data_IF_717352071082
#
_entry.id   IF_717352071082
#
_cell.length_a   1.000
_cell.length_b   1.000
_cell.length_c   1.000
_cell.angle_alpha   90.00
_cell.angle_beta   90.00
_cell.angle_gamma   90.00
#
_symmetry.space_group_name_H-M   'P 1'
#
loop_
_entity.id
_entity.type
_entity.pdbx_description
1 polymer ?
#
# COMPACT_ATOMS: atom_id res chain seq x y z
N UNK A 1 -1.51 -42.14 12.45
CA UNK A 1 -1.23 -42.04 13.88
C UNK A 1 -0.63 -40.58 14.44
N UNK A 2 -0.75 -39.45 13.65
CA UNK A 2 -2.34 -38.60 13.75
C UNK A 2 -1.96 -37.83 15.22
N UNK A 3 -0.85 -36.66 15.10
CA UNK A 3 -0.52 -35.34 16.09
C UNK A 3 -1.03 -34.26 15.73
N UNK A 4 -1.92 -33.95 16.19
CA UNK A 4 -2.53 -32.60 15.78
C UNK A 4 -2.16 -31.97 16.73
N UNK A 5 -1.09 -30.92 16.44
CA UNK A 5 -0.33 -30.19 17.47
C UNK A 5 -1.73 -28.53 17.42
N UNK A 6 -2.61 -28.81 17.75
CA UNK A 6 -3.57 -27.91 17.65
C UNK A 6 -3.01 -26.59 18.85
N UNK A 7 -1.96 -25.78 18.21
CA UNK A 7 -1.95 -24.09 18.89
C UNK A 7 -2.89 -23.81 19.82
N UNK A 8 -3.17 -24.31 21.44
CA UNK A 8 -4.01 -23.32 22.47
C UNK A 8 -3.85 -21.74 21.74
N UNK A 9 -5.26 -21.22 21.54
CA UNK A 9 -5.45 -20.15 21.34
C UNK A 9 -5.01 -18.87 22.54
N UNK A 10 -3.72 -18.23 22.30
CA UNK A 10 -3.49 -17.36 23.16
C UNK A 10 -4.21 -16.74 23.40
N UNK A 11 -4.43 -16.65 25.31
CA UNK A 11 -5.48 -15.13 25.75
C UNK A 11 -5.14 -14.34 25.39
N UNK A 12 -5.86 -13.50 24.95
CA UNK A 12 -6.69 -12.21 24.73
C UNK A 12 -5.42 -11.23 25.72
N UNK A 13 -4.18 -10.86 25.07
CA UNK A 13 -3.86 -9.76 25.09
C UNK A 13 -4.48 -8.73 24.65
N UNK A 14 -4.95 -7.44 25.29
CA UNK A 14 -5.05 -6.15 23.90
C UNK A 14 -3.98 -6.33 23.16
N UNK A 15 -4.06 -6.43 22.22
CA UNK A 15 -2.86 -5.80 21.07
C UNK A 15 -3.47 -4.12 21.56
N UNK A 16 -2.09 -3.41 21.19
CA UNK A 16 -2.25 -1.86 21.34
C UNK A 16 -2.80 -1.51 20.32
N UNK A 17 -3.22 0.13 19.94
CA UNK A 17 -3.05 0.93 18.85
C UNK A 17 -1.56 0.88 18.64
N UNK A 18 -2.04 0.88 17.33
CA UNK A 18 -0.44 0.59 16.36
C UNK A 18 -0.25 2.59 16.52
N UNK A 19 1.10 2.86 17.02
CA UNK A 19 2.16 3.81 17.31
C UNK A 19 1.57 5.06 16.38
N UNK A 20 1.66 4.67 15.09
CA UNK A 20 2.13 5.70 13.94
C UNK A 20 1.07 5.39 12.92
N UNK A 21 -0.11 5.91 12.36
CA UNK A 21 -0.11 5.53 10.90
C UNK A 21 -0.05 6.81 9.66
N UNK A 22 0.18 6.63 8.73
CA UNK A 22 0.83 7.08 7.43
C UNK A 22 -0.23 7.54 6.84
N UNK A 23 -1.35 8.81 6.83
CA UNK A 23 -2.28 8.83 6.26
C UNK A 23 -2.19 9.37 4.54
N UNK A 24 -1.27 9.81 4.07
CA UNK A 24 -0.88 10.37 3.13
C UNK A 24 0.72 10.67 2.52
N UNK A 25 0.59 11.09 1.23
CA UNK A 25 1.87 10.84 1.00
C UNK A 25 1.95 11.73 -0.55
N UNK A 26 2.10 12.78 -0.68
CA UNK A 26 2.24 13.91 -1.34
C UNK A 26 3.59 14.72 -1.74
N UNK A 27 3.39 15.43 -3.30
CA UNK A 27 4.66 16.21 -2.94
C UNK A 27 3.90 17.85 -3.07
N UNK A 28 4.11 18.80 -2.14
CA UNK A 28 3.76 19.69 -1.75
C UNK A 28 4.87 21.20 -2.18
N UNK A 29 4.86 21.92 -3.14
CA UNK A 29 6.02 23.01 -3.24
C UNK A 29 7.27 22.41 -3.73
N UNK A 30 7.03 20.97 -4.13
CA UNK A 30 8.39 20.74 -4.89
C UNK A 30 8.84 19.57 -3.51
N UNK A 31 8.35 19.45 -2.48
CA UNK A 31 8.89 18.58 -1.65
C UNK A 31 8.05 17.87 -0.75
N UNK A 32 8.30 16.37 -0.11
CA UNK A 32 7.82 15.31 -0.02
C UNK A 32 6.85 15.31 1.38
N UNK A 33 5.73 15.51 1.31
CA UNK A 33 4.76 15.98 2.46
C UNK A 33 4.11 14.50 3.00
N UNK A 34 4.26 14.26 4.02
CA UNK A 34 3.51 13.17 4.80
C UNK A 34 2.85 13.62 6.02
N UNK A 35 1.42 12.95 5.85
CA UNK A 35 0.12 13.20 6.88
C UNK A 35 0.33 12.23 7.70
N UNK A 36 0.76 11.97 9.27
CA UNK A 36 0.81 10.84 10.12
C UNK A 36 -0.07 11.40 10.89
N UNK A 37 -1.20 10.41 11.66
CA UNK A 37 -1.46 10.12 12.60
C UNK A 37 -0.65 9.32 13.70
N UNK A 38 -0.71 9.85 14.96
CA UNK A 38 -0.53 9.39 15.97
C UNK A 38 -1.41 8.45 16.95
N UNK A 39 -1.24 7.32 17.38
CA UNK A 39 -2.18 6.70 18.50
C UNK A 39 -3.12 7.85 19.45
N UNK A 40 -4.30 7.03 19.99
CA UNK A 40 -4.99 8.23 20.26
C UNK A 40 -4.20 7.49 22.43
N UNK A 41 -3.94 6.51 22.26
CA UNK A 41 -3.42 5.77 23.49
C UNK A 41 -2.25 6.53 23.75
N UNK A 42 -1.55 7.13 24.90
CA UNK A 42 -0.29 7.74 25.43
C UNK A 42 0.61 6.56 25.09
N UNK A 43 0.28 5.58 26.01
CA UNK A 43 1.20 4.21 26.58
C UNK A 43 1.80 3.38 25.08
N UNK A 44 0.71 3.08 23.72
CA UNK A 44 1.26 3.22 22.74
C UNK A 44 2.30 4.13 21.85
N UNK A 45 2.18 5.21 22.27
CA UNK A 45 3.30 6.37 22.14
C UNK A 45 5.14 6.41 22.39
N UNK A 46 6.13 6.26 21.36
CA UNK A 46 7.01 6.74 22.23
C UNK A 46 7.63 8.18 22.38
N UNK A 47 8.26 8.79 22.90
CA UNK A 47 8.85 10.16 23.38
C UNK A 47 9.14 10.69 22.13
N UNK A 48 9.85 10.05 21.14
CA UNK A 48 10.36 11.07 19.85
C UNK A 48 10.47 9.71 18.64
N UNK A 49 10.14 10.20 17.77
CA UNK A 49 10.30 9.64 16.70
C UNK A 49 10.71 10.47 15.72
N UNK A 50 11.36 9.60 14.63
CA UNK A 50 12.06 9.90 12.95
C UNK A 50 10.92 9.59 12.11
N UNK A 51 11.23 10.66 11.51
CA UNK A 51 10.23 10.10 10.13
C UNK A 51 11.27 10.55 9.22
N UNK A 52 11.50 9.47 8.12
CA UNK A 52 12.76 9.74 7.56
C UNK A 52 12.50 8.68 5.50
N UNK A 53 13.14 9.41 4.81
CA UNK A 53 12.87 8.98 3.01
C UNK A 53 14.25 8.39 3.32
N UNK A 54 13.57 6.73 2.27
CA UNK A 54 14.37 5.94 1.74
C UNK A 54 14.32 6.19 0.05
N UNK A 55 15.81 6.64 -0.66
CA UNK A 55 15.10 6.02 -2.08
C UNK A 55 15.47 4.82 -2.92
N UNK A 56 15.21 4.86 -3.63
CA UNK A 56 15.07 3.48 -4.51
C UNK A 56 16.50 2.58 -4.51
N UNK A 57 17.31 3.27 -4.22
CA UNK A 57 18.36 2.63 -3.84
C UNK A 57 18.91 2.19 -1.95
N UNK A 58 17.87 2.47 -1.02
CA UNK A 58 17.77 2.30 -0.08
C UNK A 58 18.19 3.55 1.17
N UNK A 59 19.12 4.26 0.30
CA UNK A 59 19.48 5.61 0.99
C UNK A 59 19.00 6.39 1.37
N UNK A 60 19.00 6.84 2.69
CA UNK A 60 18.53 8.15 3.58
C UNK A 60 18.56 9.02 3.18
N UNK A 61 17.43 9.92 2.54
CA UNK A 61 17.96 10.98 1.91
C UNK A 61 17.31 12.20 2.45
N UNK A 62 16.25 12.06 3.58
CA UNK A 62 15.58 13.36 4.66
C UNK A 62 15.34 12.57 5.76
N UNK A 63 15.07 13.63 6.74
CA UNK A 63 14.27 13.05 8.01
C UNK A 63 14.36 14.21 9.18
N UNK A 64 12.80 13.71 9.58
CA UNK A 64 12.16 14.95 10.54
C UNK A 64 12.05 14.65 12.04
N UNK A 65 12.72 14.66 12.79
CA UNK A 65 12.34 14.67 14.34
C UNK A 65 10.98 15.34 14.73
N UNK A 66 10.66 14.43 15.64
CA UNK A 66 8.87 15.11 16.41
C UNK A 66 9.08 14.03 17.57
N UNK A 67 7.62 14.93 18.37
CA UNK A 67 6.88 14.38 20.05
C UNK A 67 5.87 13.97 19.32
N UNK A 68 5.25 12.65 19.68
CA UNK A 68 3.92 12.24 19.30
C UNK A 68 3.35 13.18 20.20
N UNK A 69 2.14 13.34 20.16
CA UNK A 69 1.05 13.77 20.95
C UNK A 69 0.17 12.93 20.71
N UNK A 70 -0.85 12.60 21.75
CA UNK A 70 -2.05 11.37 21.37
C UNK A 70 -2.95 11.86 20.92
N UNK A 71 -3.19 11.09 19.49
CA UNK A 71 -4.27 11.42 18.43
C UNK A 71 -4.31 12.59 17.54
N UNK A 72 -2.78 13.29 17.60
CA UNK A 72 -3.18 14.78 17.26
C UNK A 72 -2.55 13.59 15.41
N UNK A 73 -3.21 14.60 14.46
CA UNK A 73 -2.58 14.58 13.06
C UNK A 73 -1.64 15.72 12.98
N UNK A 74 -0.74 14.88 12.36
CA UNK A 74 1.02 16.18 11.85
C UNK A 74 0.97 16.10 10.54
N UNK A 75 1.35 17.32 9.88
CA UNK A 75 1.81 17.08 8.45
C UNK A 75 3.26 17.25 8.80
N UNK A 76 3.98 16.45 7.18
CA UNK A 76 5.51 16.67 8.29
C UNK A 76 6.13 16.93 6.85
N UNK A 77 7.03 17.66 6.49
CA UNK A 77 7.54 18.02 5.17
C UNK A 77 8.68 17.60 5.59
N UNK A 78 9.21 17.20 4.44
CA UNK A 78 10.68 16.15 4.18
C UNK A 78 11.78 16.99 3.05
N UNK A 79 12.15 17.83 3.40
CA UNK A 79 12.93 18.58 2.58
C UNK A 79 13.86 17.61 2.20
N UNK A 80 14.05 18.16 0.46
CA UNK A 80 15.19 17.49 -0.48
C UNK A 80 14.74 15.35 -0.48
N UNK A 81 13.91 15.14 0.69
CA UNK A 81 13.26 13.85 0.24
C UNK A 81 13.71 12.91 -1.14
N UNK A 82 13.16 13.37 -1.92
CA UNK A 82 12.65 13.03 -3.19
C UNK A 82 14.06 13.68 -4.25
N UNK A 83 15.01 13.05 -4.51
CA UNK A 83 15.72 13.91 -5.19
C UNK A 83 16.55 12.90 -6.60
N UNK A 84 16.25 13.53 -7.71
CA UNK A 84 16.76 12.83 -8.94
C UNK A 84 16.06 11.47 -9.16
N UNK A 85 14.80 10.86 -8.89
CA UNK A 85 14.53 9.17 -8.69
C UNK A 85 14.76 8.95 -10.66
N UNK A 86 14.79 9.42 -11.31
CA UNK A 86 15.74 8.69 -12.87
C UNK A 86 16.96 8.02 -12.44
N UNK A 87 17.78 8.48 -11.44
CA UNK A 87 19.19 7.80 -11.36
C UNK A 87 18.38 6.70 -9.91
N UNK A 88 17.92 7.49 -8.93
CA UNK A 88 18.17 6.67 -7.46
C UNK A 88 16.67 5.49 -7.56
N UNK A 89 16.25 5.98 -8.19
CA UNK A 89 14.62 4.70 -8.49
C UNK A 89 13.46 5.79 -8.36
N UNK A 90 12.32 4.92 -9.14
CA UNK A 90 10.60 5.56 -8.86
C UNK A 90 10.18 5.39 -7.56
N UNK A 91 10.30 3.98 -7.10
CA UNK A 91 9.71 3.22 -6.19
C UNK A 91 10.77 3.67 -4.67
N UNK A 92 10.13 4.54 -3.70
CA UNK A 92 10.66 4.66 -2.63
C UNK A 92 9.90 4.54 -1.48
N UNK A 93 10.52 4.82 -0.32
CA UNK A 93 10.10 4.48 1.05
C UNK A 93 10.27 5.86 2.42
N UNK A 94 9.21 5.63 3.24
CA UNK A 94 8.70 6.45 3.92
C UNK A 94 8.69 5.72 5.34
N UNK A 95 9.27 5.79 6.51
CA UNK A 95 9.16 4.89 7.64
C UNK A 95 9.50 6.08 8.79
N UNK A 96 8.55 5.88 9.52
CA UNK A 96 8.27 5.96 10.94
C UNK A 96 9.00 4.94 12.24
N UNK A 97 10.32 6.13 12.96
CA UNK A 97 10.48 4.88 13.48
C UNK A 97 11.09 5.80 14.65
N UNK A 98 11.70 4.88 15.43
CA UNK A 98 12.45 5.82 17.02
C UNK A 98 13.45 5.74 16.86
N UNK A 99 14.26 6.60 17.01
CA UNK A 99 15.67 7.10 16.67
C UNK A 99 16.65 6.11 17.05
N UNK A 100 16.52 5.14 17.81
CA UNK A 100 17.08 4.04 17.85
C UNK A 100 16.58 2.33 18.35
N UNK A 101 15.58 2.78 17.84
CA UNK A 101 14.63 1.87 18.11
C UNK A 101 13.81 1.22 16.96
N UNK A 102 12.86 0.51 17.34
CA UNK A 102 11.93 -0.63 16.21
C UNK A 102 11.22 0.85 14.92
N UNK A 103 11.20 -0.27 13.88
CA UNK A 103 10.20 0.95 12.96
C UNK A 103 8.56 0.51 13.84
N UNK A 104 8.34 1.33 13.66
CA UNK A 104 6.59 1.72 13.86
C UNK A 104 5.83 1.39 12.65
N UNK A 105 6.16 2.02 11.69
CA UNK A 105 5.01 1.89 10.29
C UNK A 105 6.07 2.78 9.06
N UNK A 106 5.61 1.83 8.40
CA UNK A 106 6.32 2.25 6.86
C UNK A 106 5.46 2.26 5.70
N UNK A 107 5.69 3.10 4.72
CA UNK A 107 4.82 3.38 3.71
C UNK A 107 5.61 3.56 2.33
N UNK A 108 5.54 2.68 1.49
CA UNK A 108 6.33 2.74 -0.09
C UNK A 108 5.64 3.76 -0.84
N UNK A 109 6.51 4.21 -1.59
CA UNK A 109 5.49 5.63 -2.32
C UNK A 109 6.11 5.67 -3.72
N UNK A 110 5.29 5.97 -4.55
CA UNK A 110 5.88 6.18 -5.92
C UNK A 110 5.81 7.71 -6.19
N UNK A 111 7.23 7.61 -7.07
CA UNK A 111 7.24 8.84 -7.86
C UNK A 111 7.32 9.14 -9.18
N UNK A 112 6.45 9.82 -9.71
CA UNK A 112 6.49 9.88 -11.02
C UNK A 112 7.18 11.40 -11.79
N UNK A 113 6.41 11.91 -12.64
CA UNK A 113 6.50 13.02 -13.05
C UNK A 113 4.67 13.72 -13.92
N UNK A 114 4.43 14.56 -13.36
CA UNK A 114 3.20 15.60 -13.05
C UNK A 114 3.68 16.87 -14.59
N UNK A 115 3.27 16.82 -16.00
CA UNK A 115 3.68 17.25 -16.62
C UNK A 115 2.61 18.39 -17.51
N UNK A 116 3.14 19.93 -17.05
CA UNK A 116 2.41 21.22 -17.84
C UNK A 116 2.15 20.85 -19.07
N UNK A 117 3.34 20.74 -19.54
CA UNK A 117 3.35 20.39 -21.29
C UNK A 117 4.51 19.41 -21.68
N UNK A 118 4.65 19.04 -22.80
CA UNK A 118 5.79 17.84 -23.32
C UNK A 118 7.32 17.92 -22.71
N UNK A 119 7.21 19.48 -22.49
CA UNK A 119 8.77 20.02 -21.45
C UNK A 119 9.09 20.43 -20.82
N UNK A 120 8.07 20.42 -19.79
CA UNK A 120 8.09 21.03 -18.38
C UNK A 120 7.19 19.83 -17.59
N UNK A 121 8.06 18.99 -16.55
CA UNK A 121 7.21 18.61 -15.54
C UNK A 121 7.61 18.88 -14.05
N UNK A 122 7.22 18.40 -13.07
CA UNK A 122 7.28 18.10 -11.76
C UNK A 122 7.29 17.04 -11.36
N UNK A 123 7.95 16.85 -10.13
CA UNK A 123 7.90 15.51 -9.49
C UNK A 123 6.65 15.65 -8.50
N UNK A 124 5.99 14.24 -8.98
CA UNK A 124 4.49 13.57 -8.08
C UNK A 124 4.66 12.54 -7.46
N UNK A 125 4.54 12.39 -5.77
CA UNK A 125 4.59 11.32 -5.22
C UNK A 125 3.49 10.62 -5.04
N UNK A 126 2.86 10.06 -4.78
CA UNK A 126 1.71 9.03 -4.63
C UNK A 126 1.59 7.97 -3.48
N UNK A 127 1.09 7.63 -2.83
CA UNK A 127 0.81 6.07 -2.16
C UNK A 127 1.13 5.18 -2.82
N UNK A 128 2.56 4.33 -2.68
CA UNK A 128 2.85 3.03 -3.41
C UNK A 128 2.59 1.74 -2.79
N UNK A 129 2.93 0.63 -3.14
CA UNK A 129 3.15 -0.89 -2.95
C UNK A 129 4.62 -0.82 -2.78
N UNK A 130 5.40 -1.75 -1.69
CA UNK A 130 6.56 -2.30 -1.69
C UNK A 130 6.69 -3.67 -2.94
N UNK A 131 7.52 -3.21 -3.40
CA UNK A 131 8.40 -3.90 -4.50
C UNK A 131 9.53 -4.62 -4.96
N UNK A 132 9.86 -5.72 -5.71
CA UNK A 132 10.96 -6.08 -5.62
C UNK A 132 11.56 -5.31 -6.61
N UNK A 133 12.96 -4.91 -6.91
CA UNK A 133 13.86 -3.78 -7.95
C UNK A 133 13.23 -4.00 -9.31
N UNK A 134 13.22 -4.80 -9.76
CA UNK A 134 12.93 -5.64 -11.33
C UNK A 134 11.33 -5.29 -11.53
N UNK A 135 10.81 -4.92 -10.19
CA UNK A 135 9.14 -4.58 -10.73
C UNK A 135 8.66 -3.03 -11.01
N UNK A 136 7.99 -2.87 -11.94
CA UNK A 136 7.81 -1.39 -12.21
C UNK A 136 6.41 -0.81 -12.07
N UNK A 137 6.31 -0.10 -11.22
CA UNK A 137 5.24 0.52 -10.70
C UNK A 137 4.08 1.11 -11.65
N UNK A 138 2.88 0.63 -11.67
CA UNK A 138 2.01 1.78 -12.78
C UNK A 138 0.77 1.94 -12.51
N UNK A 139 0.18 3.38 -12.82
CA UNK A 139 -1.57 3.44 -11.73
C UNK A 139 -2.44 2.66 -12.80
N UNK A 140 -3.08 2.90 -12.19
CA UNK A 140 -4.26 1.89 -12.55
C UNK A 140 -4.68 2.47 -14.08
N UNK A 141 -4.49 4.13 -14.26
CA UNK A 141 -5.13 4.84 -15.42
C UNK A 141 -4.19 4.64 -16.47
N UNK A 142 -2.84 4.41 -15.86
CA UNK A 142 -1.74 4.38 -16.87
C UNK A 142 -1.89 2.28 -17.40
N UNK A 143 -1.94 1.95 -16.32
CA UNK A 143 -2.20 0.11 -16.49
C UNK A 143 -3.74 -0.10 -17.67
N UNK A 144 -4.46 0.19 -17.58
CA UNK A 144 -6.01 0.82 -18.53
C UNK A 144 -5.10 0.88 -19.68
N UNK A 145 -4.40 2.12 -20.07
CA UNK A 145 -4.23 2.88 -20.93
C UNK A 145 -3.45 1.94 -22.15
N UNK A 146 -2.24 1.19 -21.08
CA UNK A 146 -1.46 0.25 -22.56
C UNK A 146 -1.65 -1.04 -22.61
N UNK A 147 -2.58 -1.44 -21.66
CA UNK A 147 -3.62 -2.72 -22.01
C UNK A 147 -4.19 -2.53 -23.04
N UNK A 148 -5.00 -1.13 -23.57
CA UNK A 148 -5.89 -0.72 -24.52
C UNK A 148 -4.74 -0.18 -25.75
N UNK A 149 -3.38 -0.26 -25.18
CA UNK A 149 -2.85 0.48 -27.06
C UNK A 149 -2.04 -1.14 -27.28
N UNK A 150 -1.76 -2.25 -26.17
CA UNK A 150 -1.59 -3.46 -26.87
C UNK A 150 -2.56 -3.63 -27.52
N UNK A 151 -3.76 -3.98 -27.40
CA UNK A 151 -5.02 -4.59 -27.85
C UNK A 151 -5.25 -3.75 -29.24
N UNK A 152 -5.08 -2.73 -29.32
CA UNK A 152 -5.49 -2.06 -30.84
C UNK A 152 -3.97 -2.34 -31.65
N UNK A 153 -3.04 -2.34 -31.16
CA UNK A 153 -2.18 -1.67 -32.44
C UNK A 153 -1.39 -3.22 -32.27
N UNK A 154 -1.37 -3.99 -31.53
CA UNK A 154 -0.84 -5.61 -31.73
C UNK A 154 0.36 -5.28 -31.93
N UNK A 155 0.78 -6.66 -33.18
CA UNK A 155 2.27 -6.06 -33.69
C UNK A 155 2.97 -5.28 -34.21
N UNK A 156 2.31 -3.98 -34.57
CA UNK A 156 2.77 -2.54 -35.16
C UNK A 156 3.58 -2.17 -34.01
N UNK A 157 4.48 -1.56 -34.67
CA UNK A 157 5.40 -0.72 -33.70
C UNK A 157 4.88 1.17 -33.48
N UNK A 158 5.11 1.12 -31.96
CA UNK A 158 4.46 2.39 -31.49
C UNK A 158 4.99 2.67 -30.61
N UNK A 159 5.43 4.73 -30.36
CA UNK A 159 6.17 4.86 -29.84
C UNK A 159 5.20 5.22 -28.43
N UNK A 160 5.62 4.76 -27.14
CA UNK A 160 4.83 4.43 -25.91
C UNK A 160 4.39 5.78 -25.04
N UNK A 161 5.39 6.94 -25.22
CA UNK A 161 4.83 8.00 -24.12
C UNK A 161 3.93 8.51 -25.28
N UNK A 162 3.83 8.56 -26.71
CA UNK A 162 3.18 9.49 -27.76
C UNK A 162 1.68 8.97 -27.76
N UNK A 163 1.28 7.32 -27.72
CA UNK A 163 0.46 6.57 -27.63
C UNK A 163 -0.06 6.75 -26.61
N UNK A 164 0.11 6.91 -25.32
CA UNK A 164 -0.25 7.14 -23.86
C UNK A 164 -1.04 8.51 -24.20
N UNK A 165 -0.30 9.40 -24.62
CA UNK A 165 -0.10 10.84 -24.28
C UNK A 165 -1.55 11.32 -25.48
N UNK A 166 -1.82 10.75 -26.64
CA UNK A 166 -2.21 10.97 -27.75
C UNK A 166 -4.03 10.17 -26.75
N UNK A 167 -4.17 9.09 -26.37
CA UNK A 167 -5.49 8.52 -25.51
C UNK A 167 -5.91 9.57 -23.92
N UNK A 168 -4.89 9.43 -23.32
CA UNK A 168 -5.12 10.46 -22.17
C UNK A 168 -3.46 10.94 -22.29
N UNK A 169 -3.88 12.21 -22.29
CA UNK A 169 -2.76 13.13 -22.29
C UNK A 169 -2.27 13.87 -20.58
N UNK A 170 -3.32 13.46 -19.94
CA UNK A 170 -2.66 13.83 -18.15
C UNK A 170 -1.85 12.70 -18.13
N UNK A 171 -1.89 11.43 -18.63
CA UNK A 171 -0.57 10.63 -18.00
C UNK A 171 0.84 10.59 -18.88
N UNK A 172 0.94 11.74 -19.64
CA UNK A 172 2.47 12.24 -20.35
C UNK A 172 3.28 11.88 -19.22
N UNK A 173 3.35 12.52 -18.38
CA UNK A 173 4.69 12.31 -17.14
C UNK A 173 4.60 11.28 -16.81
N UNK A 174 3.54 10.51 -16.40
CA UNK A 174 3.72 9.09 -16.02
C UNK A 174 4.19 8.32 -16.86
N UNK A 175 3.69 8.59 -18.14
CA UNK A 175 4.13 7.31 -18.95
C UNK A 175 5.83 7.65 -19.61
N UNK A 176 6.41 8.88 -19.13
CA UNK A 176 8.01 9.97 -19.64
C UNK A 176 8.79 8.39 -18.46
N UNK A 177 8.09 8.17 -17.16
CA UNK A 177 8.63 8.13 -15.50
C UNK A 177 8.66 6.36 -16.24
N UNK A 178 7.56 6.18 -16.48
CA UNK A 178 7.83 4.44 -16.82
C UNK A 178 8.29 4.04 -17.75
N UNK A 179 8.42 5.02 -18.64
CA UNK A 179 9.28 4.43 -20.06
C UNK A 179 10.55 4.43 -19.52
N UNK A 180 10.80 5.67 -18.79
CA UNK A 180 12.37 5.49 -18.20
C UNK A 180 12.59 4.42 -17.06
N UNK A 181 11.89 3.70 -16.29
CA UNK A 181 11.84 3.10 -15.47
C UNK A 181 12.30 0.90 -16.38
N UNK A 182 12.03 1.22 -17.81
CA UNK A 182 11.64 0.27 -18.41
C UNK A 182 12.51 -0.22 -19.19
N UNK A 183 13.31 0.95 -19.90
CA UNK A 183 14.38 0.93 -20.90
C UNK A 183 15.87 0.50 -19.74
N UNK A 184 16.43 -0.63 -20.25
CA UNK A 184 17.24 -0.98 -19.99
C UNK A 184 18.57 -1.12 -21.34
N UNK A 185 19.33 -0.14 -21.36
CA UNK A 185 20.23 0.42 -21.85
C UNK A 185 21.30 -0.96 -22.38
N UNK A 186 21.33 -1.40 -23.62
CA UNK A 186 22.22 -2.39 -23.98
C UNK A 186 21.42 -2.80 -25.46
N UNK A 187 22.05 -3.88 -26.04
CA UNK A 187 21.76 -4.49 -27.54
C UNK A 187 20.22 -5.30 -27.33
N UNK A 188 18.88 -4.31 -27.94
CA UNK A 188 17.18 -4.88 -27.94
C UNK A 188 17.85 -6.15 -29.13
N UNK A 189 18.26 -7.03 -28.44
CA UNK A 189 17.62 -8.35 -29.22
C UNK A 189 16.23 -9.04 -28.63
N UNK A 190 15.91 -8.97 -29.45
CA UNK A 190 14.06 -10.00 -28.95
C UNK A 190 13.27 -9.33 -28.02
N UNK A 191 12.45 -10.35 -27.56
CA UNK A 191 11.19 -10.16 -26.60
C UNK A 191 12.16 -10.13 -24.98
N UNK A 192 11.52 -8.62 -24.38
CA UNK A 192 11.62 -8.35 -23.25
C UNK A 192 10.52 -8.51 -22.25
N UNK A 193 10.31 -9.19 -20.87
CA UNK A 193 9.47 -9.07 -20.18
C UNK A 193 9.50 -8.43 -18.95
N UNK A 194 8.89 -7.10 -18.42
CA UNK A 194 9.14 -6.70 -17.19
C UNK A 194 7.93 -7.08 -16.44
N UNK A 195 8.12 -7.15 -15.27
CA UNK A 195 7.10 -7.19 -13.90
C UNK A 195 6.61 -6.02 -14.26
N UNK A 196 5.18 -5.80 -13.76
CA UNK A 196 4.68 -4.60 -13.49
C UNK A 196 3.76 -4.67 -12.27
N UNK A 197 3.26 -3.57 -11.34
CA UNK A 197 2.79 -4.03 -9.89
C UNK A 197 1.97 -3.01 -10.02
N UNK A 198 0.46 -2.82 -9.46
CA UNK A 198 -0.52 -1.67 -9.35
C UNK A 198 -1.18 -2.33 -8.42
N UNK A 199 -1.52 -1.09 -7.60
CA UNK A 199 -2.17 -1.33 -6.17
C UNK A 199 -3.05 -0.45 -6.24
N UNK A 200 -3.97 -0.48 -5.42
CA UNK A 200 -5.38 0.54 -5.12
C UNK A 200 -5.88 0.02 -3.65
N UNK A 201 -6.13 1.06 -3.22
CA UNK A 201 -7.02 1.83 -1.74
C UNK A 201 -8.13 2.14 -1.75
N UNK A 202 -9.61 1.24 -0.99
CA UNK A 202 -10.65 2.38 -0.78
C UNK A 202 -10.68 2.51 0.29
N UNK A 203 -11.39 3.39 0.86
CA UNK A 203 -11.83 3.63 1.96
C UNK A 203 -13.69 3.71 1.43
N UNK A 204 -14.11 2.98 2.64
CA UNK A 204 -15.62 3.02 2.57
C UNK A 204 -16.13 4.31 3.14
N UNK A 205 -17.23 5.03 3.40
CA UNK A 205 -17.73 6.02 4.18
C UNK A 205 -18.08 5.61 5.19
N UNK A 206 -17.16 6.67 6.20
CA UNK A 206 -17.44 6.58 7.74
C UNK A 206 -16.23 7.38 8.58
N UNK A 207 -16.72 7.66 9.84
CA UNK A 207 -16.12 8.50 10.68
C UNK A 207 -14.77 7.99 11.47
N UNK A 208 -13.72 7.55 10.55
CA UNK A 208 -12.59 7.15 10.88
C UNK A 208 -11.04 6.60 10.51
N UNK A 209 -10.20 6.71 10.83
CA UNK A 209 -9.00 6.35 9.97
C UNK A 209 -8.98 5.21 9.77
N UNK A 210 -9.27 4.86 7.81
CA UNK A 210 -9.16 3.69 7.63
C UNK A 210 -8.17 3.82 6.29
N UNK A 211 -7.23 2.85 6.11
CA UNK A 211 -6.34 2.63 5.52
C UNK A 211 -5.86 1.75 4.27
N UNK A 212 -7.22 2.05 3.05
CA UNK A 212 -7.67 0.59 2.59
C UNK A 212 -8.69 -0.07 3.55
N UNK A 213 -7.73 -1.65 3.70
CA UNK A 213 -8.21 -2.85 4.12
C UNK A 213 -8.36 -2.79 6.07
N UNK A 214 -7.35 -1.83 6.48
CA UNK A 214 -6.58 -1.57 7.87
C UNK A 214 -7.46 -0.32 8.36
N UNK A 215 -7.50 -0.73 9.64
CA UNK A 215 -8.27 0.30 10.43
C UNK A 215 -8.42 0.25 11.89
N UNK A 216 -8.85 1.33 12.78
CA UNK A 216 -8.48 1.54 14.23
C UNK A 216 -10.61 2.29 14.56
N UNK A 217 -11.24 1.36 14.71
CA UNK A 217 -12.78 2.05 15.16
C UNK A 217 -13.36 2.21 16.23
N UNK A 218 -12.92 2.92 16.72
CA UNK A 218 -13.20 3.68 18.63
C UNK A 218 -14.48 4.12 18.16
N UNK A 219 -15.35 3.66 19.04
CA UNK A 219 -16.74 4.18 19.72
C UNK A 219 -16.71 4.43 21.33
N UNK A 220 -16.77 5.94 21.64
CA UNK A 220 -16.82 5.97 23.09
C UNK A 220 -17.41 7.39 23.46
N UNK A 221 -18.18 7.44 24.38
CA UNK A 221 -18.84 8.75 25.02
C UNK A 221 -17.84 10.21 24.96
N UNK A 222 -18.27 10.94 24.22
CA UNK A 222 -17.27 12.14 23.59
C UNK A 222 -17.70 12.95 24.79
N UNK A 223 -18.88 13.31 25.29
CA UNK A 223 -19.16 14.02 26.86
C UNK A 223 -19.48 12.98 27.95
N UNK A 224 -19.27 13.48 28.93
CA UNK A 224 -19.43 12.39 30.21
C UNK A 224 -20.67 12.94 30.83
N UNK A 225 -21.61 14.35 30.39
CA UNK A 225 -22.59 14.86 31.21
C UNK A 225 -24.16 14.69 30.17
N UNK A 226 -24.15 14.36 29.25
CA UNK A 226 -24.98 14.04 28.35
C UNK A 226 -25.22 12.59 27.98
N UNK A 227 -26.40 12.12 27.86
CA UNK A 227 -26.67 10.83 27.11
C UNK A 227 -26.27 10.95 25.46
N UNK A 228 -25.35 10.21 25.30
CA UNK A 228 -25.01 9.89 24.22
C UNK A 228 -25.41 8.39 23.41
N UNK A 229 -25.08 8.08 21.77
CA UNK A 229 -24.98 7.19 21.19
C UNK A 229 -24.36 7.31 20.26
N UNK A 230 -23.77 6.21 19.62
CA UNK A 230 -22.52 6.63 18.21
C UNK A 230 -22.30 5.17 17.45
N UNK A 231 -23.08 4.72 17.01
CA UNK A 231 -22.49 3.68 15.89
C UNK A 231 -21.36 4.05 14.85
N UNK A 232 -20.39 3.73 15.46
CA UNK A 232 -19.34 4.09 13.86
C UNK A 232 -18.79 2.76 13.37
N UNK A 233 -18.77 2.64 11.62
CA UNK A 233 -18.61 1.75 10.55
C UNK A 233 -17.44 2.01 10.11
N UNK A 234 -16.67 0.91 9.94
CA UNK A 234 -15.26 1.59 8.61
C UNK A 234 -15.61 0.18 7.55
N UNK A 235 -15.31 0.67 6.61
CA UNK A 235 -14.83 -0.42 5.29
C UNK A 235 -13.96 -0.13 4.45
N UNK A 236 -13.02 -1.56 3.67
CA UNK A 236 -12.29 -0.95 3.46
C UNK A 236 -11.63 -1.50 2.18
N UNK A 237 -10.96 -1.69 1.11
CA UNK A 237 -10.05 -2.96 0.28
C UNK A 237 -8.77 -2.33 -0.12
N UNK A 238 -8.01 -3.18 -0.14
CA UNK A 238 -6.65 -3.34 -0.48
C UNK A 238 -6.12 -3.90 -1.31
N UNK A 239 -6.11 -3.84 -2.55
CA UNK A 239 -5.27 -4.95 -3.85
C UNK A 239 -3.99 -4.63 -4.17
N UNK A 240 -3.38 -5.49 -4.13
CA UNK A 240 -1.96 -5.86 -5.58
C UNK A 240 -2.12 -6.38 -6.20
N UNK A 241 -2.09 -5.99 -7.52
CA UNK A 241 -1.65 -6.67 -8.92
C UNK A 241 0.03 -7.18 -9.31
N UNK A 242 0.19 -8.31 -9.36
CA UNK A 242 1.89 -8.17 -10.13
C UNK A 242 1.14 -8.68 -11.74
N UNK A 243 1.41 -7.92 -12.78
CA UNK A 243 1.57 -8.70 -14.10
C UNK A 243 2.43 -8.25 -14.68
N UNK A 244 3.03 -9.48 -15.85
CA UNK A 244 3.83 -9.79 -16.52
C UNK A 244 3.63 -9.28 -17.89
N UNK A 245 4.45 -7.82 -18.39
CA UNK A 245 4.24 -7.00 -19.82
C UNK A 245 5.72 -7.73 -20.76
N UNK A 246 5.59 -8.27 -21.63
CA UNK A 246 6.36 -8.40 -22.54
C UNK A 246 6.41 -7.52 -24.30
N UNK A 247 7.46 -6.50 -24.30
CA UNK A 247 7.47 -5.84 -25.58
C UNK A 247 8.32 -6.35 -26.15
N UNK A 248 8.46 -6.22 -27.45
CA UNK A 248 10.01 -6.03 -27.86
C UNK A 248 10.14 -4.57 -28.28
N UNK A 249 11.53 -3.66 -28.02
CA UNK A 249 12.31 -2.66 -28.28
C UNK A 249 12.70 -2.47 -29.75
N UNK A 250 11.86 -2.06 -30.13
CA UNK A 250 12.48 -1.25 -32.11
C UNK A 250 13.58 -0.39 -31.91
N UNK A 251 13.13 0.91 -31.23
CA UNK A 251 14.31 1.85 -31.00
C UNK A 251 13.65 2.73 -30.16
N UNK A 252 14.53 3.35 -29.39
CA UNK A 252 14.47 4.59 -28.32
C UNK A 252 14.83 6.15 -28.96
N UNK A 253 13.95 6.92 -28.81
CA UNK A 253 14.22 8.21 -28.97
C UNK A 253 14.54 8.81 -28.02
N UNK A 254 14.95 9.99 -28.17
CA UNK A 254 15.54 11.17 -26.42
C UNK A 254 15.02 12.32 -26.47
N UNK A 255 14.25 12.72 -25.85
CA UNK A 255 13.60 13.91 -25.54
C UNK A 255 14.39 14.93 -24.45
N UNK A 256 14.72 15.95 -24.02
CA UNK A 256 15.39 17.11 -23.04
C UNK A 256 13.92 17.25 -22.47
N UNK A 257 13.55 17.24 -20.87
CA UNK A 257 12.36 17.57 -20.16
C UNK A 257 13.15 17.97 -19.07
N UNK A 258 12.54 19.31 -18.81
CA UNK A 258 13.03 20.23 -18.09
C UNK A 258 11.92 19.50 -16.65
N UNK A 259 12.80 19.26 -15.11
CA UNK A 259 11.92 18.80 -14.28
C UNK A 259 11.78 19.70 -13.37
N UNK A 260 11.10 20.43 -12.36
CA UNK A 260 11.16 21.12 -11.62
C UNK A 260 11.44 20.28 -10.43
N UNK A 261 12.64 20.80 -9.34
CA UNK A 261 12.96 20.69 -8.17
C UNK A 261 12.51 21.31 -6.99
N UNK A 262 12.42 21.21 -5.83
CA UNK A 262 12.73 22.38 -4.81
C UNK A 262 13.59 23.39 -5.07
N UNK A 263 12.73 24.31 -4.10
CA UNK A 263 13.41 25.75 -5.03
C UNK A 263 13.53 26.45 -5.86
N UNK A 264 12.80 25.94 -6.98
CA UNK A 264 12.24 26.01 -8.06
C UNK A 264 13.57 26.38 -9.50
N UNK A 265 14.52 25.18 -9.28
CA UNK A 265 15.67 24.71 -9.89
C UNK A 265 14.58 23.61 -10.64
N UNK A 266 15.05 24.41 -12.27
CA UNK A 266 14.69 23.31 -13.27
C UNK A 266 15.87 22.65 -14.10
N UNK A 267 16.07 21.30 -13.65
CA UNK A 267 17.27 20.33 -13.98
C UNK A 267 16.54 19.62 -15.82
N UNK A 268 17.30 19.58 -16.67
CA UNK A 268 17.21 19.04 -17.52
C UNK A 268 17.35 17.61 -17.81
N UNK A 269 16.66 16.76 -18.17
CA UNK A 269 17.04 15.14 -18.22
C UNK A 269 16.42 14.52 -19.39
N UNK A 270 17.62 14.02 -19.57
CA UNK A 270 17.34 13.41 -21.10
C UNK A 270 16.24 11.90 -21.04
N UNK A 271 15.41 11.96 -21.35
CA UNK A 271 14.59 10.87 -20.71
C UNK A 271 13.96 10.37 -22.75
N UNK A 272 13.87 8.97 -22.41
CA UNK A 272 13.94 8.13 -23.75
C UNK A 272 12.26 8.06 -24.28
N UNK A 273 12.14 7.97 -24.97
CA UNK A 273 10.79 7.72 -25.75
C UNK A 273 10.95 5.94 -26.32
N UNK A 274 11.04 5.32 -25.78
CA UNK A 274 10.23 4.25 -26.46
C UNK A 274 9.34 3.65 -27.56
N UNK A 275 10.25 2.53 -28.73
CA UNK A 275 9.24 2.65 -29.61
C UNK A 275 9.21 0.68 -29.59
N UNK A 276 8.00 0.57 -29.21
CA UNK A 276 7.54 -0.92 -28.80
C UNK A 276 6.79 -1.25 -30.00
N UNK A 277 7.24 -2.83 -29.68
CA UNK A 277 5.96 -3.53 -30.83
C UNK A 277 5.49 -5.06 -30.06
N UNK A 278 4.62 -5.34 -30.12
CA UNK A 278 3.90 -6.57 -29.20
C UNK A 278 4.87 -7.50 -29.80
N UNK A 279 4.92 -8.55 -28.31
CA UNK A 279 5.80 -9.99 -29.19
C UNK A 279 5.02 -10.70 -29.12
N UNK A 280 5.56 -11.71 -30.40
CA UNK A 280 5.21 -13.14 -30.99
C UNK A 280 5.61 -13.97 -29.81
N UNK A 281 4.96 -15.15 -28.47
CA UNK A 281 5.70 -15.84 -27.87
C UNK A 281 5.70 -15.63 -26.49
N UNK A 282 4.46 -15.97 -25.80
CA UNK A 282 4.33 -15.35 -24.52
C UNK A 282 5.08 -16.03 -23.21
N UNK A 283 5.71 -15.12 -22.72
CA UNK A 283 5.81 -15.63 -21.54
C UNK A 283 4.96 -15.99 -20.45
N UNK A 284 4.58 -17.01 -19.92
CA UNK A 284 3.68 -16.78 -18.71
C UNK A 284 4.04 -16.68 -17.13
N UNK A 285 3.48 -16.03 -16.65
CA UNK A 285 3.25 -15.70 -15.20
C UNK A 285 2.83 -16.87 -14.58
N UNK A 286 3.56 -17.71 -13.85
CA UNK A 286 3.43 -18.31 -12.34
C UNK A 286 2.96 -17.53 -11.43
N UNK A 287 2.18 -17.55 -10.36
CA UNK A 287 2.06 -16.93 -9.12
C UNK A 287 1.80 -17.46 -7.85
N UNK A 288 2.39 -17.01 -6.84
CA UNK A 288 2.50 -17.45 -5.80
C UNK A 288 1.95 -16.42 -4.99
N UNK A 289 0.81 -16.75 -4.06
CA UNK A 289 0.24 -15.76 -2.98
C UNK A 289 0.09 -16.13 -1.85
N UNK A 290 0.26 -14.73 -0.89
CA UNK A 290 0.12 -14.90 0.93
C UNK A 290 -0.71 -13.85 0.45
N UNK A 291 -1.78 -14.28 1.99
CA UNK A 291 -2.68 -13.41 2.63
C UNK A 291 -2.58 -13.54 4.12
N UNK A 292 -2.43 -12.60 5.07
CA UNK A 292 -2.82 -12.92 6.37
C UNK A 292 -3.55 -11.96 6.66
N UNK A 293 -4.65 -11.94 7.38
CA UNK A 293 -5.57 -11.15 8.05
C UNK A 293 -5.63 -11.33 9.41
N UNK A 294 -5.66 -10.08 10.06
CA UNK A 294 -5.60 -9.90 11.44
C UNK A 294 -6.84 -9.04 11.84
N UNK A 295 -7.39 -8.92 12.96
CA UNK A 295 -8.32 -8.53 13.60
C UNK A 295 -9.40 -8.65 15.07
N UNK A 296 -9.46 -8.04 15.46
CA UNK A 296 -10.19 -7.43 16.80
C UNK A 296 -11.23 -6.89 16.91
N UNK A 297 -12.02 -7.44 17.89
CA UNK A 297 -13.27 -6.58 18.07
C UNK A 297 -13.80 -6.90 19.39
N UNK A 298 -13.36 -5.75 20.54
CA UNK A 298 -13.78 -5.84 22.00
C UNK A 298 -14.74 -4.84 22.51
N UNK A 299 -15.69 -4.51 22.96
CA UNK A 299 -16.60 -3.98 23.90
C UNK A 299 -16.32 -3.69 25.52
N UNK A 300 -16.63 -3.24 25.93
CA UNK A 300 -16.96 -2.69 27.26
C UNK A 300 -18.70 -2.23 27.58
N UNK A 301 -19.36 -3.48 28.15
CA UNK A 301 -20.74 -3.49 28.12
C UNK A 301 -21.23 -3.82 29.35
N UNK A 302 -22.09 -3.28 29.86
CA UNK A 302 -22.65 -3.93 31.09
C UNK A 302 -24.40 -4.43 30.62
N UNK A 303 -24.89 -5.30 31.86
CA UNK A 303 -26.32 -5.97 31.32
C UNK A 303 -27.30 -5.03 31.35
N UNK A 304 -26.96 -3.31 31.79
CA UNK A 304 -28.14 -2.35 31.47
C UNK A 304 -27.95 -1.91 30.24
N UNK A 305 -29.02 -1.63 29.72
CA UNK A 305 -29.29 -0.63 28.12
C UNK A 305 -28.53 0.22 27.80
N UNK A 306 -28.81 0.85 29.04
CA UNK A 306 -28.28 2.58 29.06
C UNK A 306 -26.84 2.79 29.46
N UNK A 307 -26.24 1.43 29.57
CA UNK A 307 -24.79 1.43 29.66
C UNK A 307 -24.60 0.57 28.45
N UNK A 308 -23.86 -0.05 27.44
CA UNK A 308 -24.34 -0.99 26.75
C UNK A 308 -23.34 -0.13 25.18
N UNK A 309 -22.48 -1.19 24.79
CA UNK A 309 -21.46 -1.04 23.85
C UNK A 309 -21.81 -3.04 22.65
N UNK A 310 -20.81 -2.79 21.40
CA UNK A 310 -20.74 -3.98 21.01
C UNK A 310 -20.02 -3.41 19.64
N UNK A 311 -19.04 -4.36 18.98
CA UNK A 311 -18.15 -4.17 18.53
C UNK A 311 -18.34 -5.00 17.12
N UNK A 312 -17.79 -5.18 15.92
CA UNK A 312 -17.84 -6.47 14.98
C UNK A 312 -16.40 -6.07 14.48
N UNK A 313 -15.48 -7.44 13.80
CA UNK A 313 -14.78 -7.09 12.86
C UNK A 313 -15.01 -7.90 11.87
N UNK A 314 -14.61 -7.74 10.49
CA UNK A 314 -14.76 -8.77 9.36
C UNK A 314 -13.66 -8.32 8.89
N UNK A 315 -12.78 -9.36 8.08
CA UNK A 315 -11.48 -9.47 7.24
C UNK A 315 -11.90 -10.83 5.84
N UNK A 316 -11.57 -9.97 4.89
CA UNK A 316 -11.82 -11.13 3.67
C UNK A 316 -10.53 -11.07 3.15
N UNK A 317 -9.71 -11.96 2.39
CA UNK A 317 -8.68 -12.51 1.58
C UNK A 317 -9.19 -13.16 0.51
N UNK A 318 -9.03 -12.47 -0.64
CA UNK A 318 -9.78 -13.27 -2.27
C UNK A 318 -8.24 -13.44 -2.81
N UNK A 319 -8.25 -13.93 -3.95
CA UNK A 319 -7.61 -14.59 -5.14
C UNK A 319 -8.09 -14.14 -6.37
N UNK A 320 -7.33 -13.00 -7.06
CA UNK A 320 -7.87 -12.70 -7.92
C UNK A 320 -8.84 -11.64 -8.30
N UNK A 321 -9.79 -11.93 -9.12
CA UNK A 321 -11.36 -11.27 -8.99
C UNK A 321 -12.13 -12.43 -8.33
N UNK A 322 -12.04 -13.21 -7.58
CA UNK A 322 -12.86 -14.48 -7.16
C UNK A 322 -14.06 -13.80 -6.30
N UNK A 323 -14.86 -14.40 -6.07
CA UNK A 323 -16.20 -13.81 -5.72
C UNK A 323 -16.14 -14.85 -4.04
N UNK A 324 -15.70 -16.17 -4.11
CA UNK A 324 -15.00 -16.68 -2.73
C UNK A 324 -13.64 -16.11 -2.26
N UNK A 325 -13.85 -15.83 -1.33
CA UNK A 325 -12.74 -15.41 -0.18
C UNK A 325 -12.15 -17.04 -0.11
N UNK A 326 -10.48 -16.68 -0.04
CA UNK A 326 -10.11 -17.93 0.87
C UNK A 326 -9.74 -17.86 2.15
N UNK A 327 -9.21 -17.03 2.74
CA UNK A 327 -9.89 -16.59 4.24
C UNK A 327 -10.52 -15.27 4.36
N UNK A 328 -11.63 -16.15 5.22
CA UNK A 328 -12.68 -15.23 5.81
C UNK A 328 -13.10 -15.43 7.48
N UNK A 329 -12.77 -14.23 8.01
CA UNK A 329 -13.19 -14.36 9.56
C UNK A 329 -14.13 -13.07 9.89
N UNK A 330 -14.57 -13.45 10.88
CA UNK A 330 -15.58 -11.97 11.88
C UNK A 330 -15.42 -12.82 13.20
N UNK A 331 -15.84 -11.47 13.56
CA UNK A 331 -15.30 -11.35 15.21
C UNK A 331 -16.68 -10.32 16.06
N UNK A 332 -17.23 -10.74 17.05
CA UNK A 332 -18.00 -9.97 17.55
C UNK A 332 -17.67 -9.78 19.10
N UNK A 333 -17.92 -8.98 19.30
CA UNK A 333 -18.02 -8.20 21.03
C UNK A 333 -19.24 -8.15 21.52
N UNK A 334 -20.47 -8.87 22.57
CA UNK A 334 -18.86 -8.70 24.00
C UNK A 334 -18.35 -10.07 24.22
N UNK A 335 -17.75 -10.71 23.10
CA UNK A 335 -17.03 -12.18 23.82
C UNK A 335 -15.56 -11.78 23.41
N UNK A 336 -15.44 -10.48 23.47
CA UNK A 336 -13.52 -10.25 23.67
C UNK A 336 -12.58 -10.95 22.90
N UNK A 337 -12.83 -11.00 21.10
CA UNK A 337 -11.93 -11.83 20.46
C UNK A 337 -11.31 -11.01 19.15
N UNK A 338 -9.97 -12.13 18.90
CA UNK A 338 -9.18 -11.49 17.91
C UNK A 338 -9.48 -12.65 16.74
N UNK A 339 -8.66 -12.56 15.93
CA UNK A 339 -8.18 -13.63 14.94
C UNK A 339 -6.95 -12.83 13.84
N UNK A 340 -5.98 -14.21 13.58
CA UNK A 340 -4.85 -14.16 12.96
C UNK A 340 -4.51 -15.22 12.45
N UNK A 341 -4.90 -15.26 11.07
CA UNK A 341 -4.95 -16.22 10.12
C UNK A 341 -4.35 -15.86 8.58
N UNK A 342 -3.54 -16.60 8.34
CA UNK A 342 -3.08 -16.56 7.03
C UNK A 342 -3.09 -17.96 5.64
N UNK A 343 -2.64 -17.18 5.11
CA UNK A 343 -2.72 -18.76 4.03
C UNK A 343 -2.17 -18.39 2.62
N UNK A 344 -1.33 -19.32 1.96
CA UNK A 344 -0.46 -19.27 0.83
C UNK A 344 -0.83 -20.10 -0.55
N UNK A 345 -0.90 -19.91 -1.52
CA UNK A 345 -1.46 -20.50 -2.68
C UNK A 345 -0.49 -20.28 -3.88
N UNK A 346 -0.16 -21.82 -4.53
CA UNK A 346 1.11 -21.72 -5.29
C UNK A 346 0.25 -22.03 -6.41
N UNK A 347 1.12 -21.09 -7.66
CA UNK A 347 0.78 -21.36 -8.97
C UNK A 347 -0.98 -21.25 -9.34
N UNK A 348 -1.10 -19.83 -8.92
CA UNK A 348 -2.39 -19.27 -9.46
C UNK A 348 -2.52 -18.24 -10.85
N UNK A 349 -3.50 -18.34 -11.26
CA UNK A 349 -4.03 -18.05 -12.93
C UNK A 349 -3.76 -16.26 -12.95
N UNK A 350 -4.29 -15.64 -11.62
CA UNK A 350 -4.08 -14.35 -11.73
C UNK A 350 -2.74 -14.09 -10.34
N UNK A 351 -2.52 -13.42 -10.94
CA UNK A 351 -0.86 -12.00 -10.27
C UNK A 351 -1.57 -11.24 -9.39
N UNK A 352 -3.35 -11.27 -9.38
CA UNK A 352 -3.53 -10.16 -8.03
C UNK A 352 -4.17 -10.52 -6.72
N UNK A 353 -4.48 -10.18 -5.76
CA UNK A 353 -4.77 -10.77 -4.34
C UNK A 353 -5.07 -9.17 -3.91
N UNK A 354 -6.36 -9.76 -3.10
CA UNK A 354 -6.71 -7.96 -1.94
C UNK A 354 -7.27 -8.67 -0.83
N UNK A 355 -7.83 -7.38 -0.31
CA UNK A 355 -7.72 -7.74 0.96
C UNK A 355 -9.39 -6.68 1.35
N UNK A 356 -10.70 -7.21 1.99
CA UNK A 356 -11.74 -6.67 1.74
C UNK A 356 -12.48 -6.60 3.48
N UNK A 357 -12.55 -5.40 4.28
CA UNK A 357 -12.70 -5.85 5.56
C UNK A 357 -14.49 -4.78 5.63
N UNK A 358 -14.26 -5.01 6.84
CA UNK A 358 -15.73 -4.22 7.43
C UNK A 358 -15.57 -4.28 8.94
N UNK A 359 -16.19 -3.04 9.72
CA UNK A 359 -16.50 -3.01 10.78
C UNK A 359 -17.11 -2.49 11.37
N UNK A 360 -18.21 -2.59 12.96
CA UNK A 360 -18.76 -1.76 13.24
C UNK A 360 -18.37 -1.66 15.03
N UNK A 361 -18.77 -0.15 15.50
CA UNK A 361 -18.31 0.14 17.03
C UNK A 361 -19.57 0.44 17.46
N UNK A 362 -20.00 0.36 18.41
CA UNK A 362 -21.44 1.37 19.23
C UNK A 362 -21.31 1.45 20.76
N UNK A 363 -21.67 2.35 20.99
CA UNK A 363 -21.76 2.63 22.65
C UNK A 363 -23.29 3.39 22.73
N UNK A 364 -23.97 2.69 23.67
CA UNK A 364 -24.90 4.12 24.59
C UNK A 364 -24.92 3.96 25.96
N UNK A 365 -24.78 5.23 26.56
CA UNK A 365 -24.25 6.17 27.47
C UNK A 365 -25.56 7.22 27.95
N UNK A 366 -25.41 6.70 29.35
CA UNK A 366 -26.65 7.70 29.70
C UNK A 366 -26.60 8.96 30.41
N UNK A 367 -25.03 9.45 30.35
CA UNK A 367 -24.70 10.71 30.95
C UNK A 367 -24.47 10.67 32.06
N UNK A 368 -24.23 9.90 32.91
CA UNK A 368 -23.67 9.65 34.18
C UNK A 368 -22.28 9.45 34.74
N UNK A 369 -21.55 10.72 34.59
CA UNK A 369 -19.91 10.09 34.92
C UNK A 369 -19.85 9.69 35.85
N UNK A 370 -20.53 9.47 37.01
CA UNK A 370 -20.16 8.70 38.32
C UNK A 370 -20.51 6.57 37.89
N UNK A 371 -21.08 6.55 36.27
CA UNK A 371 -21.58 5.51 35.99
C UNK A 371 -20.25 4.92 35.07
N UNK A 372 -20.02 3.37 34.86
CA UNK A 372 -19.43 2.60 34.26
C UNK A 372 -19.54 3.14 32.91
N UNK A 373 -18.16 3.59 31.99
CA UNK A 373 -18.72 4.15 30.37
C UNK A 373 -18.28 2.94 29.83
N UNK A 374 -19.40 3.04 28.34
CA UNK A 374 -19.42 1.59 27.44
C UNK A 374 -18.38 2.31 26.60
N UNK A 375 -18.09 1.27 25.48
CA UNK A 375 -17.56 1.93 24.92
C UNK A 375 -17.15 0.25 24.01
N UNK A 376 -17.21 0.87 22.10
CA UNK A 376 -16.58 -0.71 21.50
C UNK A 376 -15.35 -0.43 20.70
N UNK A 377 -14.91 -0.84 20.43
CA UNK A 377 -13.44 -1.15 19.48
C UNK A 377 -13.83 -2.43 18.44
N UNK A 378 -13.07 -1.67 17.01
CA UNK A 378 -12.57 -2.88 16.41
C UNK A 378 -11.58 -2.37 15.76
N UNK A 379 -10.52 -3.34 15.21
CA UNK A 379 -9.65 -3.33 14.32
C UNK A 379 -8.87 -4.27 13.79
N UNK A 380 -8.37 -3.52 12.36
CA UNK A 380 -8.56 -4.85 11.27
C UNK A 380 -6.70 -4.35 11.13
N UNK A 381 -6.05 -5.76 10.83
CA UNK A 381 -5.08 -5.50 9.45
C UNK A 381 -4.55 -6.82 8.25
N UNK A 382 -3.88 -6.11 7.56
CA UNK A 382 -3.45 -7.44 6.83
C UNK A 382 -1.72 -7.11 6.19
N UNK A 383 -1.18 -8.64 5.51
CA UNK A 383 -0.67 -8.32 4.64
C UNK A 383 -0.84 -9.24 3.59
N UNK A 384 -0.49 -8.79 2.47
CA UNK A 384 -0.41 -9.06 1.11
C UNK A 384 0.53 -9.07 0.25
N UNK A 385 0.92 -10.64 -0.04
CA UNK A 385 2.38 -10.46 -0.96
C UNK A 385 2.11 -11.44 -2.32
N UNK A 386 2.73 -10.65 -3.72
CA UNK A 386 2.28 -11.76 -4.28
C UNK A 386 4.17 -11.88 -5.15
N UNK A 387 3.98 -13.37 -5.43
CA UNK A 387 5.35 -13.47 -6.09
C UNK A 387 4.99 -14.26 -7.78
N UNK A 388 5.87 -13.01 -8.84
CA UNK A 388 5.67 -13.86 -10.10
C UNK A 388 6.84 -14.36 -10.66
N UNK A 389 6.77 -15.94 -11.22
CA UNK A 389 7.87 -16.14 -11.67
C UNK A 389 7.75 -16.06 -13.10
N UNK A 390 8.22 -15.35 -14.19
CA UNK A 390 8.01 -15.89 -15.77
C UNK A 390 8.72 -16.98 -16.06
N UNK A 391 7.71 -17.65 -17.10
CA UNK A 391 8.27 -19.15 -17.77
C UNK A 391 7.99 -18.54 -19.07
N UNK A 392 9.43 -18.36 -20.03
CA UNK A 392 9.60 -17.92 -21.84
C UNK A 392 9.77 -19.10 -22.34
N UNK A 393 9.29 -19.45 -23.14
CA UNK A 393 9.64 -20.49 -24.46
C UNK A 393 10.93 -20.24 -25.03
N UNK A 394 11.66 -21.55 -24.88
CA UNK A 394 12.98 -21.14 -25.25
C UNK A 394 13.89 -21.29 -23.76
N UNK A 395 13.59 -21.17 -22.79
CA UNK A 395 14.67 -21.29 -21.41
C UNK A 395 15.44 -20.28 -21.23
N UNK A 396 15.02 -18.69 -21.63
CA UNK A 396 15.44 -17.82 -21.47
C UNK A 396 15.46 -17.56 -20.04
N UNK A 397 15.94 -15.92 -19.32
CA UNK A 397 15.65 -15.39 -18.21
C UNK A 397 14.19 -15.50 -17.80
N UNK A 398 13.90 -15.99 -16.30
CA UNK A 398 12.76 -16.28 -16.17
C UNK A 398 12.80 -15.22 -15.13
N UNK A 399 12.34 -14.07 -15.06
CA UNK A 399 12.64 -12.82 -14.28
C UNK A 399 11.80 -13.41 -13.19
N UNK A 400 12.13 -13.18 -12.15
CA UNK A 400 11.26 -13.12 -10.73
C UNK A 400 10.79 -11.64 -9.97
N UNK A 401 9.60 -11.12 -10.18
CA UNK A 401 8.97 -10.26 -9.24
C UNK A 401 8.21 -10.42 -8.56
N UNK A 402 8.56 -9.37 -7.27
CA UNK A 402 7.45 -9.47 -5.72
C UNK A 402 7.11 -8.70 -5.82
N UNK A 403 5.51 -8.55 -5.42
CA UNK A 403 4.93 -7.11 -4.65
C UNK A 403 4.65 -7.57 -3.32
N UNK A 404 4.02 -6.56 -2.34
CA UNK A 404 3.52 -6.50 -1.12
C UNK A 404 3.26 -5.38 -0.32
N UNK A 405 1.81 -5.59 0.22
CA UNK A 405 1.55 -4.40 0.76
C UNK A 405 0.90 -4.92 2.20
N UNK A 406 1.07 -3.84 3.56
CA UNK A 406 0.75 -4.18 5.10
C UNK A 406 0.55 -2.69 5.58
N UNK A 407 -0.41 -3.13 6.31
CA UNK A 407 -1.13 -2.12 7.01
C UNK A 407 -2.35 -2.68 8.15
N UNK A 408 -2.12 -2.24 9.24
CA UNK A 408 -2.09 -2.69 10.23
C UNK A 408 -3.04 -1.68 11.61
N UNK A 409 -4.15 -1.66 12.02
CA UNK A 409 -4.77 -0.65 13.43
C UNK A 409 -3.94 -1.47 14.28
N UNK A 410 -3.23 -1.95 14.52
CA UNK A 410 -2.92 -2.68 15.52
C UNK A 410 -1.46 -2.94 15.76
N UNK A 411 -0.31 -2.83 16.94
CA UNK A 411 0.86 -2.64 17.06
C UNK A 411 1.08 -3.95 16.80
N UNK A 412 1.06 -4.59 15.73
CA UNK A 412 1.07 -5.90 15.16
C UNK A 412 2.23 -5.91 13.83
N UNK A 413 2.89 -4.75 13.08
CA UNK A 413 3.38 -4.36 12.17
C UNK A 413 4.30 -5.51 11.76
N UNK A 414 5.53 -5.52 13.10
CA UNK A 414 7.02 -5.99 12.59
C UNK A 414 6.32 -7.49 12.59
N UNK A 415 5.23 -8.22 12.60
CA UNK A 415 5.12 -9.40 12.81
C UNK A 415 4.24 -9.61 10.96
N UNK A 416 3.66 -8.90 11.17
CA UNK A 416 2.65 -8.71 9.57
C UNK A 416 4.09 -8.74 8.40
N UNK A 417 4.93 -8.04 8.74
CA UNK A 417 6.14 -7.93 8.00
C UNK A 417 7.06 -8.77 7.75
N UNK A 418 7.54 -9.84 8.85
CA UNK A 418 8.04 -11.01 8.56
C UNK A 418 7.56 -12.06 8.38
N UNK A 419 6.31 -11.83 8.37
CA UNK A 419 5.46 -13.19 7.22
C UNK A 419 5.70 -13.01 5.89
N UNK A 420 5.52 -11.72 5.76
CA UNK A 420 5.39 -11.73 4.24
C UNK A 420 7.24 -11.70 3.65
N UNK A 421 8.10 -11.13 4.21
CA UNK A 421 9.81 -11.65 4.27
C UNK A 421 10.34 -13.46 4.05
N UNK A 422 8.84 -13.60 5.32
CA UNK A 422 9.62 -15.47 4.93
C UNK A 422 9.16 -16.35 3.84
N UNK A 423 7.95 -15.57 3.37
CA UNK A 423 6.81 -16.10 1.99
C UNK A 423 7.75 -16.04 1.23
N UNK A 424 8.21 -14.41 0.93
CA UNK A 424 9.35 -14.06 -0.14
C UNK A 424 10.85 -14.15 -0.23
N UNK A 425 11.40 -15.05 1.16
CA UNK A 425 12.44 -15.46 1.40
C UNK A 425 13.68 -14.30 1.33
N UNK A 426 12.84 -12.98 1.94
CA UNK A 426 14.17 -11.90 2.24
C UNK A 426 14.58 -11.59 3.03
#
# INVERSE_FOLDING_TARGET
MGGLLVAAPAHAAETSEAPATILDVSMQDGELTARIRWAAESKSLPSEVEVVSYDGTDKLTAGERLSPKPGEEVEVKLYGAVQEPWETGWAQQLVVREPKGRELTRQPYDVSLDCEDEKTCALKATPGVAASREVVHVSEALERTLASIEKELGGKEFNLVHEVARREPSLYGEALSYAQSRVVYGPAEGCRCTWQTSFTRTNGQGTTTSMGAAHDLYARPLSMTRPQNARLTAQGTSRVALTLSCTSLASILFQNVGIKQSGGLVKPVLMPQPVYSTCAGTCSGRFSHFGRITGSAWANSTSSPLLNASAMEQSKYHLGNGLSPLLNETRYAPLNSSFDVDATVSNSISGSGYVQTSAEAFYTYNGNSQMWQPWGRARGGYAIAVQGIAVCPGGGLNPMGRAWDIATGEDNQSSLSESVWNFLGL
#
